data_IF_324688518973
#
_entry.id   IF_324688518973
#
_cell.length_a   1.000
_cell.length_b   1.000
_cell.length_c   1.000
_cell.angle_alpha   90.00
_cell.angle_beta   90.00
_cell.angle_gamma   90.00
#
_symmetry.space_group_name_H-M   'P 1'
#
loop_
_entity.id
_entity.type
_entity.pdbx_description
1 polymer ?
#
# COMPACT_ATOMS: atom_id res chain seq x y z
N UNK A 1 27.30 2.57 -13.08
CA UNK A 1 26.97 1.47 -11.83
C UNK A 1 26.94 0.23 -12.71
N UNK A 2 26.58 -0.93 -11.68
CA UNK A 2 26.57 -2.13 -12.11
C UNK A 2 25.44 -2.88 -11.45
N UNK A 3 24.14 -3.43 -12.33
CA UNK A 3 22.93 -3.78 -11.48
C UNK A 3 23.01 -4.86 -11.90
N UNK A 4 22.27 -5.43 -10.50
CA UNK A 4 22.22 -6.99 -10.43
C UNK A 4 20.83 -7.03 -10.00
N UNK A 5 20.06 -8.12 -9.98
CA UNK A 5 18.78 -8.54 -9.68
C UNK A 5 18.70 -10.53 -8.97
N UNK A 6 17.70 -10.44 -8.46
CA UNK A 6 17.57 -11.36 -7.66
C UNK A 6 15.69 -11.67 -7.32
N UNK A 7 15.35 -12.78 -7.95
CA UNK A 7 14.21 -13.10 -7.67
C UNK A 7 14.03 -13.24 -6.18
N UNK A 8 12.49 -14.06 -5.28
CA UNK A 8 12.47 -13.79 -4.34
C UNK A 8 10.58 -14.22 -4.56
N UNK A 9 10.21 -15.24 -3.76
CA UNK A 9 9.24 -15.46 -3.33
C UNK A 9 8.99 -16.11 -1.61
N UNK A 10 8.06 -16.01 -1.14
CA UNK A 10 6.97 -16.78 0.17
C UNK A 10 5.95 -17.32 0.13
N UNK A 11 5.64 -18.17 0.63
CA UNK A 11 4.26 -18.74 0.79
C UNK A 11 3.18 -17.66 1.48
N UNK A 12 1.92 -17.28 1.60
CA UNK A 12 1.05 -16.29 2.65
C UNK A 12 0.62 -17.48 3.53
N UNK A 13 0.34 -17.54 4.43
CA UNK A 13 -0.13 -18.64 5.30
C UNK A 13 -0.94 -17.76 6.30
N UNK A 14 -2.45 -17.36 5.89
CA UNK A 14 -2.98 -18.44 5.20
C UNK A 14 -3.11 -17.57 4.25
N UNK A 15 -3.45 -17.92 3.05
CA UNK A 15 -3.62 -16.86 1.33
C UNK A 15 -4.51 -15.90 1.84
N UNK A 16 -3.95 -14.49 1.15
CA UNK A 16 -4.88 -13.12 1.62
C UNK A 16 -6.47 -13.34 0.24
N UNK A 17 -7.18 -13.36 1.12
CA UNK A 17 -8.67 -13.32 0.23
C UNK A 17 -8.48 -11.84 -0.51
N UNK A 18 -8.50 -11.96 -2.12
CA UNK A 18 -9.12 -10.64 -2.79
C UNK A 18 -9.90 -10.36 -4.07
N UNK A 19 -9.98 -9.43 -4.37
CA UNK A 19 -11.67 -9.27 -5.44
C UNK A 19 -11.00 -10.33 -6.78
N UNK A 20 -9.57 -10.26 -6.90
CA UNK A 20 -9.11 -11.41 -8.04
C UNK A 20 -9.21 -12.41 -7.38
N UNK A 21 -9.33 -12.94 -5.98
CA UNK A 21 -9.52 -14.56 -6.12
C UNK A 21 -8.01 -14.75 -4.30
N UNK A 22 -7.79 -15.38 -4.31
CA UNK A 22 -7.13 -16.18 -3.08
C UNK A 22 -5.43 -15.29 -3.51
N UNK A 23 -4.60 -14.78 -2.84
CA UNK A 23 -3.38 -14.85 -3.27
C UNK A 23 -2.39 -15.75 -1.97
N UNK A 24 -1.94 -16.95 -2.68
CA UNK A 24 -1.40 -17.84 -1.73
C UNK A 24 0.21 -17.24 -1.68
N UNK A 25 0.75 -16.87 -2.52
CA UNK A 25 2.13 -16.45 -2.96
C UNK A 25 2.67 -15.25 -3.16
N UNK A 26 3.26 -14.31 -2.79
CA UNK A 26 4.36 -12.94 -2.64
C UNK A 26 5.76 -13.75 -3.67
N UNK A 27 5.22 -13.17 -4.89
CA UNK A 27 7.18 -12.58 -5.80
C UNK A 27 7.30 -11.35 -6.35
N UNK A 28 8.60 -11.56 -6.76
CA UNK A 28 9.28 -10.28 -6.98
C UNK A 28 10.05 -10.44 -7.35
N UNK A 29 11.41 -8.89 -7.14
CA UNK A 29 12.95 -9.09 -7.60
C UNK A 29 13.47 -8.07 -6.73
N UNK A 30 14.60 -8.47 -5.73
CA UNK A 30 15.29 -7.72 -4.99
C UNK A 30 16.44 -6.60 -6.54
N UNK A 31 16.78 -5.38 -6.18
CA UNK A 31 18.04 -5.28 -7.24
C UNK A 31 19.37 -3.83 -6.17
N UNK A 32 19.85 -4.41 -7.18
CA UNK A 32 20.84 -3.77 -6.69
C UNK A 32 21.89 -2.68 -7.02
N UNK A 33 22.12 -1.68 -6.87
CA UNK A 33 23.06 -1.15 -7.94
C UNK A 33 24.45 -0.90 -6.96
N UNK A 34 25.11 -1.18 -7.80
CA UNK A 34 27.04 -0.77 -7.11
C UNK A 34 27.57 0.23 -7.96
N UNK A 35 27.63 1.58 -7.46
CA UNK A 35 28.57 2.62 -7.77
C UNK A 35 29.97 2.48 -7.27
N UNK A 36 30.28 2.03 -7.93
CA UNK A 36 32.17 1.36 -8.13
C UNK A 36 32.62 2.87 -7.70
N UNK A 37 32.34 4.39 -8.05
CA UNK A 37 33.39 5.61 -8.01
C UNK A 37 33.20 5.50 -6.25
N UNK A 38 32.01 5.70 -5.85
CA UNK A 38 31.73 6.15 -4.72
C UNK A 38 31.78 5.27 -3.32
N UNK A 39 32.08 4.02 -3.80
CA UNK A 39 32.22 2.87 -3.15
C UNK A 39 30.41 2.52 -2.12
N UNK A 40 29.54 2.92 -3.07
CA UNK A 40 27.93 2.93 -2.28
C UNK A 40 27.27 2.11 -2.68
N UNK A 41 26.26 1.03 -2.02
CA UNK A 41 25.09 0.19 -2.59
C UNK A 41 23.38 1.24 -2.49
N UNK A 42 23.14 1.04 -3.57
CA UNK A 42 21.89 1.31 -3.44
C UNK A 42 20.60 -0.16 -3.44
N UNK A 43 19.77 -0.14 -3.31
CA UNK A 43 18.89 -0.94 -2.44
C UNK A 43 17.56 -0.47 -3.05
N UNK A 44 16.95 -1.85 -4.01
CA UNK A 44 15.22 -1.60 -4.72
C UNK A 44 14.21 -3.46 -4.60
N UNK A 45 13.74 -3.12 -4.52
CA UNK A 45 12.42 -4.25 -4.59
C UNK A 45 11.37 -3.95 -5.43
N UNK A 46 11.27 -4.54 -6.59
CA UNK A 46 10.26 -4.79 -7.57
C UNK A 46 8.91 -6.19 -6.94
N UNK A 47 7.80 -5.47 -6.03
CA UNK A 47 6.96 -5.75 -5.45
C UNK A 47 5.82 -6.11 -6.18
N UNK A 48 5.44 -6.77 -7.70
CA UNK A 48 4.30 -6.35 -8.46
C UNK A 48 3.07 -7.35 -7.46
N UNK A 49 1.90 -6.72 -8.25
CA UNK A 49 0.36 -7.48 -7.38
C UNK A 49 0.54 -8.87 -8.82
N UNK A 50 -0.10 -9.94 -8.48
CA UNK A 50 0.17 -11.40 -9.54
C UNK A 50 -0.16 -10.81 -10.82
N UNK A 51 -1.34 -10.44 -10.93
CA UNK A 51 -1.32 -10.16 -12.72
C UNK A 51 -0.57 -9.11 -13.40
N UNK A 52 0.52 -8.11 -12.41
CA UNK A 52 1.07 -7.23 -12.92
C UNK A 52 2.34 -8.49 -13.10
N UNK A 53 2.91 -9.32 -12.83
CA UNK A 53 4.43 -10.39 -12.53
C UNK A 53 5.03 -10.49 -14.02
N UNK A 54 4.15 -10.95 -14.72
CA UNK A 54 4.63 -11.05 -16.15
C UNK A 54 4.95 -9.86 -16.80
N UNK A 55 4.90 -8.63 -16.50
CA UNK A 55 5.24 -7.75 -17.05
C UNK A 55 6.24 -7.27 -16.88
N UNK A 56 6.12 -7.37 -15.23
CA UNK A 56 7.93 -6.81 -14.32
C UNK A 56 8.67 -8.22 -14.93
N UNK A 57 8.53 -8.87 -15.09
CA UNK A 57 9.26 -9.84 -15.18
C UNK A 57 10.27 -9.91 -16.15
N UNK A 58 9.92 -9.68 -17.79
CA UNK A 58 9.88 -9.44 -19.00
C UNK A 58 11.07 -7.76 -18.65
N UNK A 59 10.55 -7.05 -17.73
CA UNK A 59 11.12 -5.17 -17.84
C UNK A 59 12.14 -5.78 -17.15
N UNK A 60 12.14 -6.82 -16.10
CA UNK A 60 13.42 -6.16 -14.98
C UNK A 60 14.59 -7.64 -15.84
N UNK A 61 14.20 -8.36 -16.63
CA UNK A 61 15.18 -9.10 -17.11
C UNK A 61 16.04 -8.50 -18.53
N UNK A 62 14.87 -7.04 -19.01
CA UNK A 62 15.60 -6.56 -19.87
C UNK A 62 16.43 -5.15 -19.59
N UNK A 63 16.61 -4.95 -18.43
CA UNK A 63 17.67 -4.39 -17.69
C UNK A 63 19.36 -4.43 -17.62
N UNK A 64 19.80 -3.49 -18.30
CA UNK A 64 20.89 -3.54 -18.93
C UNK A 64 22.12 -4.03 -17.22
N UNK A 65 22.84 -4.97 -17.18
CA UNK A 65 23.66 -4.79 -16.33
C UNK A 65 24.71 -3.99 -15.84
N UNK A 66 25.26 -2.92 -16.86
CA UNK A 66 25.55 -1.72 -16.39
C UNK A 66 24.60 -0.90 -17.28
N UNK A 67 24.87 -0.12 -16.29
CA UNK A 67 23.93 1.53 -16.57
C UNK A 67 24.74 3.12 -16.30
N UNK A 68 24.57 4.01 -16.84
CA UNK A 68 24.75 5.29 -16.40
C UNK A 68 23.40 5.77 -15.23
N UNK A 69 23.54 6.32 -14.39
CA UNK A 69 22.19 7.46 -13.66
C UNK A 69 21.33 7.92 -14.50
N UNK A 70 21.97 8.98 -15.41
CA UNK A 70 21.50 9.39 -16.78
C UNK A 70 20.41 8.14 -17.35
N UNK A 71 21.00 7.09 -17.58
CA UNK A 71 19.87 5.96 -18.39
C UNK A 71 19.40 5.69 -17.75
N UNK A 72 19.59 5.45 -15.97
CA UNK A 72 18.21 5.02 -15.63
C UNK A 72 16.98 6.36 -14.79
N UNK A 73 17.72 7.22 -14.75
CA UNK A 73 16.20 8.62 -14.55
C UNK A 73 15.42 8.58 -15.99
N UNK A 74 16.09 8.65 -17.23
CA UNK A 74 15.29 8.30 -18.29
C UNK A 74 14.21 7.01 -18.57
N UNK A 75 15.00 5.55 -18.08
CA UNK A 75 14.50 4.62 -18.39
C UNK A 75 12.94 4.36 -17.26
N UNK A 76 13.28 5.11 -16.16
CA UNK A 76 12.39 4.98 -14.88
C UNK A 76 10.70 5.20 -15.12
N UNK A 77 10.59 6.12 -16.20
CA UNK A 77 9.70 6.94 -16.51
C UNK A 77 8.61 5.80 -17.04
N UNK A 78 9.68 4.96 -18.13
CA UNK A 78 8.56 4.05 -19.26
C UNK A 78 8.09 2.93 -18.48
N UNK A 79 8.85 2.14 -17.22
CA UNK A 79 8.67 0.97 -16.90
C UNK A 79 7.64 0.66 -15.90
N UNK A 80 6.92 -0.76 -15.65
CA UNK A 80 6.02 -0.80 -14.97
C UNK A 80 6.65 -0.30 -13.77
N UNK A 81 5.24 0.17 -12.68
CA UNK A 81 5.55 0.94 -11.61
C UNK A 81 6.14 0.39 -10.28
N UNK A 82 6.59 -1.24 -10.05
CA UNK A 82 7.01 -1.45 -9.23
C UNK A 82 8.42 -1.95 -9.56
N UNK A 83 8.65 -1.71 -11.05
CA UNK A 83 10.64 -2.03 -11.55
C UNK A 83 10.80 -0.39 -11.52
N UNK A 84 9.88 0.31 -11.71
CA UNK A 84 10.25 1.66 -11.18
C UNK A 84 10.83 2.01 -9.86
N UNK A 85 9.63 1.75 -9.10
CA UNK A 85 10.08 1.93 -7.82
C UNK A 85 11.04 1.53 -7.09
N UNK A 86 11.72 0.36 -7.65
CA UNK A 86 12.62 -0.62 -7.35
C UNK A 86 14.10 0.47 -7.77
N UNK A 87 14.14 0.80 -9.16
CA UNK A 87 15.02 1.81 -9.56
C UNK A 87 15.04 3.25 -8.48
N UNK A 88 13.98 3.61 -8.83
CA UNK A 88 13.57 5.46 -7.64
C UNK A 88 14.26 4.90 -6.37
N UNK A 89 14.18 3.64 -5.60
CA UNK A 89 14.48 3.49 -4.20
C UNK A 89 15.54 3.33 -4.33
N UNK A 90 16.70 2.60 -5.26
CA UNK A 90 18.29 1.96 -5.33
C UNK A 90 18.95 3.85 -5.46
N UNK A 91 18.45 4.01 -6.60
CA UNK A 91 18.75 5.47 -6.52
C UNK A 91 18.70 6.67 -5.57
N UNK A 92 17.76 6.59 -4.95
CA UNK A 92 17.37 7.40 -3.54
C UNK A 92 18.09 7.52 -2.74
N UNK A 93 18.98 6.16 -2.84
CA UNK A 93 19.47 5.79 -1.34
C UNK A 93 21.12 6.23 -1.71
N UNK A 94 21.39 5.47 -3.42
CA UNK A 94 22.76 6.16 -3.58
C UNK A 94 22.82 7.63 -3.41
N UNK A 95 22.24 8.67 -3.92
CA UNK A 95 21.79 9.99 -3.61
C UNK A 95 21.95 10.49 -1.71
N UNK A 96 21.76 9.35 -0.59
CA UNK A 96 22.16 9.62 0.69
C UNK A 96 21.01 9.40 1.20
N UNK A 97 19.38 9.40 0.72
CA UNK A 97 18.50 9.63 1.53
C UNK A 97 18.19 8.18 2.42
N UNK A 98 17.58 7.92 3.37
CA UNK A 98 16.94 8.90 3.85
C UNK A 98 17.24 10.31 4.47
N UNK A 99 18.64 10.37 4.50
CA UNK A 99 19.36 11.48 5.18
C UNK A 99 19.98 11.16 6.92
N UNK A 100 19.37 10.04 6.97
CA UNK A 100 19.21 9.49 8.19
C UNK A 100 18.81 8.06 8.76
N UNK A 101 18.81 7.70 10.27
CA UNK A 101 17.97 6.73 10.31
C UNK A 101 16.70 6.09 9.68
N UNK A 102 16.54 5.30 8.94
CA UNK A 102 15.44 4.76 8.96
C UNK A 102 14.50 4.99 9.64
N UNK A 103 13.08 5.18 9.95
CA UNK A 103 11.91 5.63 10.89
C UNK A 103 11.49 4.45 10.61
N UNK A 104 10.80 4.08 11.96
CA UNK A 104 10.20 2.83 12.36
C UNK A 104 9.01 3.14 11.78
N UNK A 105 8.02 1.70 11.54
CA UNK A 105 6.73 1.65 11.20
C UNK A 105 5.56 2.45 11.86
N UNK A 106 4.89 3.24 11.69
CA UNK A 106 4.23 3.71 12.68
C UNK A 106 2.58 2.77 13.11
N UNK A 107 1.71 3.33 14.09
CA UNK A 107 0.56 2.45 14.01
C UNK A 107 -0.10 2.29 12.69
N UNK A 108 -0.48 1.18 12.67
CA UNK A 108 -1.27 0.79 11.60
C UNK A 108 -2.67 0.15 11.69
N UNK A 109 -3.45 0.38 10.53
CA UNK A 109 -4.76 -0.27 10.76
C UNK A 109 -4.51 -1.88 10.81
N UNK A 110 -5.51 -2.40 11.51
CA UNK A 110 -5.97 -4.11 11.31
C UNK A 110 -6.75 -4.30 10.26
N UNK A 111 -6.01 -4.44 9.16
CA UNK A 111 -6.85 -5.78 8.29
C UNK A 111 -7.79 -6.86 8.63
N UNK A 112 -9.23 -7.02 8.55
CA UNK A 112 -10.30 -7.30 8.70
C UNK A 112 -10.42 -8.53 7.58
N UNK A 113 -10.82 -9.34 7.61
CA UNK A 113 -11.28 -10.35 6.34
C UNK A 113 -12.18 -9.71 6.42
N UNK A 114 -12.12 -10.38 5.02
CA UNK A 114 -14.14 -10.29 4.31
C UNK A 114 -15.19 -11.14 4.66
N UNK A 115 -16.61 -10.49 4.35
CA UNK A 115 -17.68 -11.60 4.81
C UNK A 115 -17.58 -11.25 6.39
N UNK A 116 -18.45 -12.24 6.95
CA UNK A 116 -18.32 -12.23 8.44
C UNK A 116 -17.55 -12.78 9.57
N UNK A 117 -16.77 -13.09 8.80
CA UNK A 117 -15.13 -13.64 9.55
C UNK A 117 -14.51 -12.39 10.43
N UNK A 118 -15.06 -11.32 9.48
CA UNK A 118 -14.45 -9.91 10.14
C UNK A 118 -14.57 -9.32 11.03
N UNK A 119 -16.19 -10.13 11.68
CA UNK A 119 -17.15 -9.62 13.67
C UNK A 119 -15.84 -10.41 14.41
N UNK A 120 -15.87 -11.51 13.96
CA UNK A 120 -14.59 -12.44 14.82
C UNK A 120 -13.35 -11.88 15.53
N UNK A 121 -12.96 -11.49 14.00
CA UNK A 121 -11.13 -10.99 14.34
C UNK A 121 -11.34 -9.89 14.50
N UNK A 122 -12.06 -8.79 14.24
CA UNK A 122 -12.68 -7.85 15.26
C UNK A 122 -12.70 -8.05 16.94
N UNK A 123 -13.26 -9.00 17.14
CA UNK A 123 -13.40 -9.44 18.87
C UNK A 123 -11.88 -9.86 19.03
N UNK A 124 -11.64 -11.02 18.64
CA UNK A 124 -9.98 -11.34 19.00
C UNK A 124 -9.50 -9.87 18.82
N UNK A 125 -9.19 -9.31 18.05
CA UNK A 125 -7.86 -8.09 18.21
C UNK A 125 -8.47 -7.15 19.34
N UNK A 126 -9.24 -6.76 19.62
CA UNK A 126 -9.97 -5.69 20.83
C UNK A 126 -9.73 -6.75 21.92
N UNK A 127 -9.62 -8.04 22.56
CA UNK A 127 -9.07 -9.07 23.24
C UNK A 127 -7.84 -8.48 23.65
N UNK A 128 -7.08 -8.37 22.18
CA UNK A 128 -5.59 -8.16 22.62
C UNK A 128 -5.05 -7.04 22.57
N UNK A 129 -5.90 -5.94 22.55
CA UNK A 129 -5.59 -4.30 22.32
C UNK A 129 -6.46 -3.84 23.60
N UNK A 130 -6.53 -4.59 25.11
CA UNK A 130 -7.53 -4.02 26.08
C UNK A 130 -7.07 -2.64 26.49
N UNK A 131 -6.19 -2.71 26.34
CA UNK A 131 -5.11 -1.04 26.95
C UNK A 131 -5.47 0.07 25.90
N UNK A 132 -6.14 0.04 24.32
CA UNK A 132 -5.80 1.14 23.28
C UNK A 132 -6.79 0.91 22.18
N UNK A 133 -7.94 -0.22 22.82
CA UNK A 133 -8.99 -0.01 21.75
C UNK A 133 -9.86 1.01 21.39
N UNK A 134 -9.70 2.21 22.29
CA UNK A 134 -10.42 3.74 21.52
C UNK A 134 -9.28 4.14 20.21
N UNK A 135 -8.11 4.04 19.97
CA UNK A 135 -7.26 4.11 18.86
C UNK A 135 -7.29 2.63 17.75
N UNK A 136 -8.24 2.11 18.00
CA UNK A 136 -7.85 1.28 16.65
C UNK A 136 -8.76 1.92 15.34
N UNK A 137 -7.68 1.31 14.78
CA UNK A 137 -8.23 1.93 13.15
C UNK A 137 -8.60 0.08 12.40
N UNK A 138 -9.95 -0.32 12.16
CA UNK A 138 -9.84 -1.52 11.51
C UNK A 138 -10.06 -1.28 9.71
N UNK A 139 -9.60 -1.84 9.11
CA UNK A 139 -9.85 -1.86 7.32
C UNK A 139 -10.65 -3.23 7.47
N UNK A 140 -12.16 -3.01 6.41
CA UNK A 140 -12.64 -4.08 6.03
C UNK A 140 -12.88 -4.44 4.82
N UNK A 141 -12.75 -5.18 3.80
CA UNK A 141 -13.11 -5.25 2.63
C UNK A 141 -14.45 -5.30 2.44
N UNK A 142 -15.16 -4.76 1.27
CA UNK A 142 -16.54 -5.10 1.03
C UNK A 142 -16.75 -5.29 -0.80
N UNK A 143 -17.72 -4.97 -1.04
CA UNK A 143 -18.01 -5.67 -2.70
C UNK A 143 -17.56 -7.10 -3.16
N UNK A 144 -17.59 -8.11 -2.15
CA UNK A 144 -17.05 -9.29 -1.98
C UNK A 144 -18.67 -10.14 -1.91
N UNK A 145 -19.24 -9.83 -1.07
CA UNK A 145 -20.65 -10.39 -1.29
C UNK A 145 -21.77 -9.59 -1.73
N UNK A 146 -23.20 -9.93 -1.51
CA UNK A 146 -23.97 -9.18 -1.79
C UNK A 146 -24.49 -8.25 -1.28
N UNK A 147 -24.36 -6.70 -1.51
CA UNK A 147 -24.84 -5.36 -1.18
C UNK A 147 -25.81 -5.66 0.40
N UNK A 148 -25.94 -6.21 0.41
CA UNK A 148 -27.43 -6.37 1.43
C UNK A 148 -27.15 -7.02 2.53
N UNK A 149 -25.98 -8.10 2.14
CA UNK A 149 -25.77 -8.97 3.57
C UNK A 149 -24.19 -8.18 4.25
N UNK A 150 -23.86 -7.21 3.18
CA UNK A 150 -22.44 -7.00 3.76
C UNK A 150 -22.71 -5.10 4.29
N UNK A 151 -24.24 -4.91 4.33
CA UNK A 151 -24.95 -3.57 5.08
C UNK A 151 -25.16 -4.17 6.57
N UNK A 152 -26.10 -5.73 6.61
CA UNK A 152 -26.21 -6.00 7.64
C UNK A 152 -24.73 -6.58 8.48
N UNK A 153 -23.57 -6.97 8.03
CA UNK A 153 -22.32 -6.88 8.57
C UNK A 153 -22.01 -5.52 9.21
N UNK A 154 -21.89 -4.69 8.46
CA UNK A 154 -21.53 -3.26 8.61
C UNK A 154 -22.00 -2.86 9.79
N UNK A 155 -23.33 -2.84 10.36
CA UNK A 155 -23.98 -2.80 11.45
C UNK A 155 -23.49 -3.70 12.44
N UNK A 156 -23.25 -5.19 12.04
CA UNK A 156 -22.48 -5.67 13.31
C UNK A 156 -21.29 -5.45 13.67
N UNK A 157 -20.63 -5.20 12.72
CA UNK A 157 -18.66 -4.24 13.14
C UNK A 157 -19.31 -2.81 13.69
N UNK A 158 -20.36 -2.26 13.64
CA UNK A 158 -20.38 -0.49 14.13
C UNK A 158 -20.56 -1.40 15.60
N UNK A 159 -21.41 -1.58 15.81
CA UNK A 159 -22.12 -2.46 17.10
C UNK A 159 -20.41 -3.22 17.99
N UNK A 160 -19.99 -3.35 17.60
CA UNK A 160 -18.76 -3.97 17.94
C UNK A 160 -17.62 -2.89 18.01
N UNK A 161 -17.46 -2.27 17.26
CA UNK A 161 -16.36 -1.00 17.31
C UNK A 161 -16.69 0.14 18.58
N UNK A 162 -15.55 -0.13 19.46
CA UNK A 162 -15.39 1.29 20.63
C UNK A 162 -15.82 2.60 20.48
N UNK A 163 -16.10 3.28 21.05
CA UNK A 163 -16.25 4.83 21.14
C UNK A 163 -14.88 4.99 20.61
N UNK A 164 -14.46 5.77 19.51
CA UNK A 164 -13.05 6.17 19.64
C UNK A 164 -12.36 5.76 18.54
N UNK A 165 -12.71 4.32 18.04
CA UNK A 165 -12.36 3.40 16.82
C UNK A 165 -12.92 3.96 15.66
N UNK A 166 -11.96 3.71 14.80
CA UNK A 166 -12.17 4.26 13.42
C UNK A 166 -12.57 2.76 12.29
N UNK A 167 -13.55 2.98 11.31
CA UNK A 167 -13.78 1.79 10.40
C UNK A 167 -12.93 2.72 8.80
N UNK A 168 -12.39 2.01 8.43
CA UNK A 168 -12.30 2.15 6.70
C UNK A 168 -12.35 0.77 6.42
N UNK A 169 -13.61 1.32 5.15
CA UNK A 169 -14.07 0.70 4.51
C UNK A 169 -13.76 0.39 2.92
N UNK A 170 -13.14 -0.96 1.84
CA UNK A 170 -12.27 -1.00 1.18
C UNK A 170 -12.80 -1.62 -0.42
N UNK A 171 -13.83 -1.02 -1.39
CA UNK A 171 -14.38 -1.81 -2.44
C UNK A 171 -13.94 -2.18 -3.61
N UNK A 172 -12.34 -1.97 -3.53
CA UNK A 172 -11.46 -2.25 -4.36
C UNK A 172 -12.06 -1.41 -6.02
N UNK A 173 -12.95 -0.16 -5.94
CA UNK A 173 -13.54 0.06 -7.10
C UNK A 173 -14.17 -0.97 -8.13
N UNK A 174 -14.86 -1.84 -7.15
CA UNK A 174 -15.89 -2.99 -7.70
C UNK A 174 -17.32 -2.34 -7.42
N UNK A 175 -17.75 -1.43 -7.03
CA UNK A 175 -19.38 -1.15 -6.77
C UNK A 175 -19.53 -0.24 -8.49
N UNK A 176 -21.01 -0.57 -8.54
CA UNK A 176 -21.40 0.58 -9.50
C UNK A 176 -22.24 1.78 -8.65
N UNK A 177 -22.49 2.64 -9.12
CA UNK A 177 -23.09 3.81 -9.02
C UNK A 177 -24.23 3.51 -8.07
N UNK A 178 -25.02 2.78 -8.35
CA UNK A 178 -26.43 2.45 -7.36
C UNK A 178 -25.74 1.34 -6.29
N UNK A 179 -25.40 1.07 -5.95
CA UNK A 179 -24.00 0.32 -4.88
C UNK A 179 -23.52 1.58 -3.97
N UNK A 180 -22.74 1.96 -4.82
CA UNK A 180 -21.92 3.36 -3.91
C UNK A 180 -23.29 4.20 -3.33
N UNK A 181 -24.10 4.62 -4.40
CA UNK A 181 -25.23 5.48 -3.76
C UNK A 181 -26.17 5.00 -2.70
N UNK A 182 -26.50 3.50 -2.29
CA UNK A 182 -26.78 2.81 -0.85
C UNK A 182 -26.06 3.13 0.12
N UNK A 183 -24.73 2.64 -0.05
CA UNK A 183 -23.84 2.32 1.17
C UNK A 183 -23.41 4.27 1.13
N UNK A 184 -23.32 4.98 0.56
CA UNK A 184 -23.26 6.84 0.76
C UNK A 184 -24.36 7.22 1.66
N UNK A 185 -25.53 6.42 1.65
CA UNK A 185 -26.83 6.82 2.37
C UNK A 185 -26.45 6.76 4.05
N UNK A 186 -26.01 5.20 3.65
CA UNK A 186 -26.16 4.53 5.29
C UNK A 186 -25.08 5.34 5.82
N UNK A 187 -24.03 5.84 5.27
CA UNK A 187 -22.39 5.82 5.89
C UNK A 187 -22.11 7.50 6.09
N UNK A 188 -23.06 8.32 5.63
CA UNK A 188 -23.35 9.81 5.32
C UNK A 188 -22.47 10.74 6.80
N UNK A 189 -23.80 9.73 7.72
CA UNK A 189 -23.44 10.54 9.22
C UNK A 189 -22.66 10.10 10.24
N UNK A 190 -22.19 8.66 9.57
CA UNK A 190 -21.48 7.52 10.75
C UNK A 190 -19.94 8.11 11.07
N UNK A 191 -20.08 8.14 12.96
CA UNK A 191 -19.02 8.77 13.06
C UNK A 191 -17.92 8.13 13.63
N UNK A 192 -18.26 6.67 12.90
CA UNK A 192 -16.84 5.76 12.80
C UNK A 192 -15.80 5.61 11.69
N UNK A 193 -16.49 5.84 10.71
CA UNK A 193 -16.14 6.24 9.50
C UNK A 193 -14.98 7.19 9.08
N UNK A 194 -13.92 6.54 8.88
CA UNK A 194 -12.89 6.91 8.34
C UNK A 194 -12.36 7.85 7.46
N UNK A 195 -12.91 6.43 6.57
CA UNK A 195 -13.22 6.82 4.65
C UNK A 195 -13.72 5.31 4.09
N UNK A 196 -14.34 5.67 2.76
CA UNK A 196 -14.64 4.69 1.77
C UNK A 196 -13.58 4.74 0.63
N UNK A 197 -12.82 3.74 0.66
CA UNK A 197 -12.06 3.49 -0.26
C UNK A 197 -12.43 2.80 -1.55
N UNK A 198 -11.74 3.54 -2.57
CA UNK A 198 -11.58 3.48 -4.11
C UNK A 198 -13.29 2.70 -3.91
N UNK A 199 -14.54 3.44 -4.04
CA UNK A 199 -15.70 2.84 -4.16
C UNK A 199 -16.29 2.60 -5.58
N UNK A 200 -15.43 3.19 -6.97
CA UNK A 200 -15.67 3.29 -8.21
C UNK A 200 -14.76 3.06 -8.88
N UNK A 201 -14.80 2.20 -9.94
CA UNK A 201 -14.13 2.12 -11.05
C UNK A 201 -12.91 3.93 -10.77
N UNK A 202 -11.84 2.98 -11.05
CA UNK A 202 -10.78 4.47 -11.38
C UNK A 202 -11.31 5.48 -12.27
N UNK A 203 -11.41 5.24 -13.25
CA UNK A 203 -12.76 5.41 -14.62
C UNK A 203 -13.38 6.34 -14.17
N UNK A 204 -14.54 6.37 -13.42
CA UNK A 204 -15.51 7.12 -12.86
C UNK A 204 -15.43 8.14 -12.11
N UNK A 205 -14.61 8.94 -12.83
CA UNK A 205 -13.97 10.51 -11.91
C UNK A 205 -14.96 10.90 -11.24
N UNK A 206 -16.34 11.12 -12.64
CA UNK A 206 -17.20 11.87 -12.02
C UNK A 206 -18.43 11.33 -10.62
N UNK A 207 -18.21 10.02 -10.30
CA UNK A 207 -18.88 9.31 -9.21
C UNK A 207 -17.90 9.46 -8.27
N UNK A 208 -16.94 9.40 -8.18
CA UNK A 208 -15.83 9.66 -7.53
C UNK A 208 -15.75 11.08 -6.83
N UNK A 209 -16.09 11.93 -7.26
CA UNK A 209 -16.37 12.93 -7.25
C UNK A 209 -17.61 13.98 -6.35
N UNK A 210 -18.57 12.77 -6.73
CA UNK A 210 -19.92 13.18 -6.37
C UNK A 210 -20.01 12.75 -4.53
N UNK A 211 -19.28 11.28 -4.99
CA UNK A 211 -19.27 10.40 -3.28
C UNK A 211 -18.16 11.83 -2.41
N UNK A 212 -17.44 11.89 -3.03
CA UNK A 212 -16.23 12.64 -2.16
C UNK A 212 -16.90 13.88 -1.42
N UNK A 213 -18.37 14.80 -2.19
CA UNK A 213 -18.86 15.70 -1.59
C UNK A 213 -19.77 15.13 -0.43
N UNK A 214 -19.86 13.98 -0.18
CA UNK A 214 -20.87 13.71 0.28
C UNK A 214 -20.44 12.62 1.88
N UNK A 215 -19.44 12.37 1.74
CA UNK A 215 -18.43 11.19 2.77
C UNK A 215 -17.11 11.92 2.53
N UNK A 216 -16.22 11.15 3.40
CA UNK A 216 -14.60 10.97 2.98
C UNK A 216 -14.71 9.58 2.31
N UNK A 217 -13.96 10.20 1.41
CA UNK A 217 -13.47 8.87 0.35
C UNK A 217 -11.46 9.03 0.13
N UNK A 218 -11.53 8.09 0.19
CA UNK A 218 -9.61 7.84 0.14
C UNK A 218 -9.53 6.75 -1.65
N UNK A 219 -8.44 7.28 -2.59
CA UNK A 219 -8.27 6.84 -3.78
C UNK A 219 -6.96 6.31 -3.75
N UNK A 220 -7.08 5.05 -4.21
CA UNK A 220 -5.81 3.88 -4.16
C UNK A 220 -5.81 3.25 -6.02
N UNK A 221 -6.70 2.62 -5.97
CA UNK A 221 -6.11 2.36 -7.95
C UNK A 221 -6.42 3.25 -8.72
N UNK A 222 -6.76 4.68 -8.33
CA UNK A 222 -6.64 5.47 -9.21
C UNK A 222 -5.63 6.28 -9.43
N UNK A 223 -4.48 5.93 -8.41
CA UNK A 223 -3.05 6.63 -8.43
C UNK A 223 -2.36 6.02 -9.30
N UNK A 224 -2.76 4.87 -10.01
CA UNK A 224 -2.03 3.99 -10.99
C UNK A 224 -2.69 3.45 -12.18
N UNK A 225 -4.21 4.39 -12.23
CA UNK A 225 -5.09 4.16 -13.47
C UNK A 225 -4.63 5.32 -14.42
N UNK A 226 -4.64 4.95 -15.92
CA UNK A 226 -4.24 5.46 -17.03
C UNK A 226 -5.01 6.94 -16.93
N UNK A 227 -6.41 6.71 -16.50
CA UNK A 227 -6.89 7.98 -16.06
C UNK A 227 -6.59 9.06 -15.27
N UNK A 228 -5.80 8.62 -14.62
CA UNK A 228 -5.31 9.59 -13.32
C UNK A 228 -6.18 9.90 -12.30
N UNK A 229 -6.06 10.85 -11.51
CA UNK A 229 -6.91 11.44 -10.50
C UNK A 229 -8.24 12.27 -10.96
N UNK A 230 -9.36 11.96 -10.65
CA UNK A 230 -10.40 13.22 -11.03
C UNK A 230 -9.36 14.65 -10.52
N UNK A 231 -10.28 15.44 -11.60
CA UNK A 231 -9.81 16.91 -11.53
C UNK A 231 -10.21 17.51 -10.45
N UNK A 232 -9.44 18.06 -9.75
CA UNK A 232 -10.07 18.96 -8.35
C UNK A 232 -10.11 17.44 -6.95
N UNK A 233 -9.65 16.72 -7.42
CA UNK A 233 -9.83 15.84 -6.28
C UNK A 233 -9.38 16.44 -4.84
N UNK A 234 -9.85 16.58 -4.01
CA UNK A 234 -9.47 16.88 -2.29
C UNK A 234 -9.63 15.63 -1.07
N UNK A 235 -10.06 14.59 -1.42
CA UNK A 235 -9.77 13.50 -0.62
C UNK A 235 -8.99 12.86 -0.41
N UNK A 236 -8.69 12.12 0.53
CA UNK A 236 -7.78 11.29 1.17
C UNK A 236 -6.58 10.20 -0.40
N UNK A 237 -5.71 10.21 -0.34
CA UNK A 237 -4.92 9.03 -1.44
C UNK A 237 -4.40 8.37 -0.38
N UNK A 238 -4.71 6.96 -0.71
CA UNK A 238 -4.02 5.82 -0.01
C UNK A 238 -2.85 4.90 -1.05
N UNK A 239 -1.98 5.84 -0.51
CA UNK A 239 -0.59 5.28 -1.13
C UNK A 239 -0.02 3.70 -1.16
N UNK A 240 0.09 3.46 -2.72
CA UNK A 240 0.90 1.62 -2.49
C UNK A 240 2.59 2.39 -3.45
N UNK A 241 3.48 2.89 -2.61
CA UNK A 241 4.27 3.18 -3.13
C UNK A 241 5.17 2.56 -4.37
N UNK A 242 5.26 0.74 -3.43
CA UNK A 242 6.07 0.14 -4.10
C UNK A 242 4.93 -0.29 -5.76
N UNK A 243 3.84 0.39 -6.10
CA UNK A 243 3.41 -0.09 -7.33
C UNK A 243 3.16 1.35 -7.76
N UNK A 244 3.18 2.41 -7.46
CA UNK A 244 2.88 3.86 -7.99
C UNK A 244 4.31 3.94 -9.12
N UNK A 245 5.19 3.76 -8.59
CA UNK A 245 6.18 4.23 -9.83
C UNK A 245 7.60 4.61 -8.75
N UNK A 246 8.42 5.39 -9.24
CA UNK A 246 9.45 6.54 -8.28
C UNK A 246 9.05 7.26 -7.41
N UNK A 247 9.05 6.23 -5.77
CA UNK A 247 8.95 7.01 -4.73
C UNK A 247 9.22 8.38 -4.26
N UNK A 248 10.16 8.25 -5.24
CA UNK A 248 11.12 10.07 -4.46
C UNK A 248 10.08 11.20 -5.03
N UNK A 249 9.08 11.62 -5.60
CA UNK A 249 8.53 12.59 -5.73
C UNK A 249 7.19 12.87 -4.32
N UNK A 250 6.66 11.58 -3.97
CA UNK A 250 5.72 10.98 -2.93
C UNK A 250 6.58 11.38 -2.25
N UNK A 251 7.94 10.58 -1.71
CA UNK A 251 8.51 11.21 -0.47
C UNK A 251 9.20 12.66 -0.13
N UNK A 252 9.16 13.20 -1.23
CA UNK A 252 9.36 14.38 -1.08
C UNK A 252 7.97 15.26 -0.62
N UNK A 253 6.88 15.04 -0.89
CA UNK A 253 5.37 15.44 -0.77
C UNK A 253 5.24 15.11 0.60
N UNK A 254 5.69 14.05 1.10
CA UNK A 254 5.29 13.61 2.54
C UNK A 254 7.09 14.28 3.65
N UNK A 255 7.68 14.58 3.05
CA UNK A 255 8.90 15.68 3.69
C UNK A 255 8.27 17.20 4.17
N UNK A 256 7.19 17.38 3.23
CA UNK A 256 7.00 18.90 2.97
C UNK A 256 5.54 19.08 3.76
N UNK A 257 4.78 17.63 4.10
CA UNK A 257 3.74 17.85 4.98
C UNK A 257 2.46 17.83 4.31
N UNK A 258 2.43 16.87 3.11
CA UNK A 258 1.28 17.17 1.84
C UNK A 258 -0.02 16.17 2.71
N UNK A 259 -0.59 16.85 2.71
CA UNK A 259 -2.04 16.58 3.52
C UNK A 259 -2.58 15.35 2.82
N UNK A 260 -3.46 14.78 3.75
CA UNK A 260 -4.85 13.81 3.06
C UNK A 260 -3.69 12.32 2.57
N UNK A 261 -2.58 12.24 2.64
CA UNK A 261 -1.83 10.84 2.77
C UNK A 261 -1.93 9.69 3.75
N UNK A 262 -1.87 8.32 3.58
CA UNK A 262 -2.30 7.42 3.94
C UNK A 262 -1.14 6.81 2.73
N UNK A 263 0.10 5.35 3.57
CA UNK A 263 0.67 4.96 2.72
C UNK A 263 0.41 3.50 3.35
N UNK A 264 0.29 2.75 2.16
CA UNK A 264 0.18 1.42 2.45
C UNK A 264 1.27 0.32 2.55
N UNK A 265 1.12 -1.06 2.45
CA UNK A 265 1.90 -1.95 1.87
C UNK A 265 1.18 -2.54 0.58
N UNK A 266 2.58 -3.14 -0.12
CA UNK A 266 1.86 -4.03 -1.26
C UNK A 266 2.27 -5.55 -0.43
N UNK A 267 3.06 -5.69 0.43
CA UNK A 267 3.48 -6.97 1.12
C UNK A 267 5.12 -6.93 0.41
N UNK A 268 5.97 -6.47 0.92
CA UNK A 268 7.53 -6.43 0.39
C UNK A 268 8.26 -6.73 1.15
N UNK A 269 9.44 -7.30 1.39
CA UNK A 269 10.67 -7.59 1.62
C UNK A 269 11.01 -6.67 3.23
N UNK A 270 12.04 -6.57 4.07
CA UNK A 270 12.51 -5.63 4.43
C UNK A 270 13.17 -4.39 3.78
N UNK A 271 13.64 -4.79 2.14
CA UNK A 271 14.31 -3.90 1.38
C UNK A 271 12.92 -2.90 0.98
N UNK A 272 12.09 -3.53 0.66
CA UNK A 272 11.27 -2.14 0.13
C UNK A 272 10.23 -1.80 1.81
N UNK A 273 10.17 -3.00 2.23
CA UNK A 273 9.17 -2.51 3.73
C UNK A 273 9.49 -1.44 4.68
N UNK A 274 11.18 -1.22 4.72
CA UNK A 274 11.76 -0.03 5.71
C UNK A 274 11.74 1.40 4.84
N UNK A 275 11.35 0.94 3.41
CA UNK A 275 11.06 2.97 2.58
C UNK A 275 9.51 2.70 2.85
N UNK A 276 8.77 1.82 2.95
CA UNK A 276 6.84 1.89 3.22
C UNK A 276 7.03 2.34 4.72
N UNK A 277 7.65 1.70 5.68
CA UNK A 277 7.87 2.41 7.13
C UNK A 277 7.85 3.37 7.14
N UNK A 278 9.20 3.98 6.50
CA UNK A 278 9.41 5.32 6.34
C UNK A 278 8.57 6.42 6.15
N UNK A 279 8.25 5.98 4.91
CA UNK A 279 7.06 6.93 4.14
C UNK A 279 5.89 6.98 4.96
N UNK A 280 5.29 6.01 5.54
CA UNK A 280 4.33 6.12 6.35
C UNK A 280 4.39 6.74 7.41
N UNK A 281 5.78 6.80 8.33
CA UNK A 281 5.94 7.37 9.46
C UNK A 281 5.96 8.94 8.93
N UNK A 282 6.49 9.70 8.09
CA UNK A 282 6.58 10.77 8.05
C UNK A 282 4.50 11.37 7.07
N UNK A 283 4.31 10.26 6.78
CA UNK A 283 2.84 10.75 6.67
C UNK A 283 1.99 11.11 7.81
N UNK A 284 2.12 10.04 8.90
CA UNK A 284 1.42 10.10 10.46
C UNK A 284 1.93 11.07 11.25
N UNK A 285 3.16 11.71 10.83
CA UNK A 285 3.62 12.68 11.17
C UNK A 285 3.36 14.05 10.48
N UNK A 286 2.27 14.22 9.56
CA UNK A 286 2.06 15.25 8.90
C UNK A 286 0.49 15.79 8.96
N UNK A 287 0.11 16.74 8.70
CA UNK A 287 -1.13 17.75 8.85
C UNK A 287 -2.13 17.13 9.23
N UNK A 288 -2.29 16.01 8.42
CA UNK A 288 -3.27 14.32 8.67
C UNK A 288 -3.22 13.72 8.92
N UNK A 289 -2.41 13.46 10.43
CA UNK A 289 -2.15 11.95 10.61
C UNK A 289 -3.34 11.40 10.57
N UNK A 290 -2.86 10.05 10.28
CA UNK A 290 -4.01 8.45 10.42
C UNK A 290 -3.44 7.59 10.49
N UNK A 291 -3.52 6.48 10.80
CA UNK A 291 -2.51 4.94 10.89
C UNK A 291 -2.07 4.73 9.76
N UNK A 292 -1.33 4.08 9.27
CA UNK A 292 -0.94 3.49 8.31
C UNK A 292 -1.42 2.50 7.39
N UNK A 293 -1.81 1.68 6.49
CA UNK A 293 -1.80 0.38 6.18
C UNK A 293 -0.78 -0.59 5.96
N UNK A 294 0.19 -0.86 6.65
CA UNK A 294 0.99 -1.79 6.62
C UNK A 294 0.83 -2.94 6.98
N UNK A 295 -0.41 -4.02 6.87
CA UNK A 295 -0.70 -5.02 7.27
C UNK A 295 -0.10 -5.90 7.94
N UNK A 296 -0.05 -5.43 9.55
CA UNK A 296 0.80 -6.62 10.50
C UNK A 296 0.45 -7.86 10.22
N UNK A 297 1.51 -8.58 10.15
CA UNK A 297 1.63 -10.24 10.34
C UNK A 297 1.42 -10.70 8.81
N UNK A 298 1.64 -9.66 7.66
CA UNK A 298 1.20 -10.50 6.37
C UNK A 298 2.93 -10.34 5.77
N UNK A 299 3.83 -9.34 6.46
CA UNK A 299 5.20 -9.30 5.60
C UNK A 299 5.50 -10.62 5.29
N UNK A 300 6.50 -10.25 4.64
CA UNK A 300 8.10 -11.53 5.00
C UNK A 300 8.40 -11.94 6.10
N UNK A 301 8.72 -12.92 6.08
CA UNK A 301 9.28 -13.82 7.75
C UNK A 301 11.25 -13.97 7.79
N UNK A 302 11.62 -14.04 8.84
CA UNK A 302 13.18 -14.58 8.62
C UNK A 302 13.45 -13.54 7.87
N UNK A 303 14.67 -13.76 7.21
CA UNK A 303 15.36 -12.70 6.69
C UNK A 303 15.18 -12.09 5.77
N UNK A 304 14.30 -12.40 4.99
CA UNK A 304 13.31 -11.83 4.02
C UNK A 304 12.62 -11.10 4.48
N UNK A 305 12.28 -11.00 6.01
CA UNK A 305 11.67 -9.20 6.77
C UNK A 305 12.94 -8.63 7.50
N UNK A 306 14.51 -8.85 7.41
CA UNK A 306 15.57 -8.32 7.47
C UNK A 306 15.26 -6.72 7.35
N UNK A 307 15.85 -5.64 8.61
CA UNK A 307 15.89 -4.06 7.77
C UNK A 307 17.18 -4.04 6.81
N UNK A 308 17.95 -5.29 7.22
CA UNK A 308 19.95 -4.99 6.92
C UNK A 308 19.74 -5.49 5.31
N UNK A 309 19.74 -4.82 4.07
CA UNK A 309 19.22 -5.13 2.82
C UNK A 309 20.74 -6.47 2.50
N UNK A 310 21.80 -6.18 2.56
CA UNK A 310 22.37 -7.39 2.38
C UNK A 310 22.03 -8.87 3.11
N UNK A 311 21.51 -8.58 4.06
CA UNK A 311 20.49 -10.33 4.58
C UNK A 311 19.51 -10.85 3.85
N UNK A 312 18.49 -9.49 3.15
CA UNK A 312 17.46 -9.66 2.24
C UNK A 312 17.81 -10.18 0.97
N UNK A 313 19.18 -9.56 0.64
CA UNK A 313 19.82 -10.33 -0.51
C UNK A 313 20.36 -11.55 -0.32
N UNK A 314 21.17 -11.76 0.58
CA UNK A 314 21.38 -13.63 0.75
C UNK A 314 20.65 -14.66 0.62
N UNK A 315 19.30 -14.16 1.40
CA UNK A 315 18.00 -14.97 1.83
C UNK A 315 17.14 -15.03 -0.04
N UNK A 316 17.19 -14.00 -0.56
CA UNK A 316 16.55 -14.46 -1.90
C UNK A 316 17.42 -15.43 -2.60
N UNK A 317 16.34 -16.21 -3.27
CA UNK A 317 17.38 -17.30 -4.72
C UNK A 317 18.54 -16.24 -4.86
N UNK A 318 19.18 -17.33 -5.89
CA UNK A 318 20.21 -17.08 -6.69
C UNK A 318 19.78 -16.57 -7.95
#
# INVERSE_FOLDING_TARGET
MQLHWRPYQWALQPPLLTACGPWSERRGWLLRLDDSQNSAIGWGEAAPLPAEHGHCADAVAALPAECSTEHLEQTIRTLPGPVAFAIGLALAELAGLPGGPWLPAPASAVLLPAGADAITALQQTLRQQETNASALVAKWKVGVLDPDSELQLLEQLLEHLPNGAMLRLDANGGWDRATAGRWAMRLQNESKLQWLEQPLPPSDHAGLLALGRRLPVALDESLRHTSGLPSGWSGWLAHKPALEGDPRPLWQQLQIGAPKRMVTTALETGIGGRAIAHMAALASRGPTPCAAGLAPGWGASGDLASTIPQQVWEAAGP
#
